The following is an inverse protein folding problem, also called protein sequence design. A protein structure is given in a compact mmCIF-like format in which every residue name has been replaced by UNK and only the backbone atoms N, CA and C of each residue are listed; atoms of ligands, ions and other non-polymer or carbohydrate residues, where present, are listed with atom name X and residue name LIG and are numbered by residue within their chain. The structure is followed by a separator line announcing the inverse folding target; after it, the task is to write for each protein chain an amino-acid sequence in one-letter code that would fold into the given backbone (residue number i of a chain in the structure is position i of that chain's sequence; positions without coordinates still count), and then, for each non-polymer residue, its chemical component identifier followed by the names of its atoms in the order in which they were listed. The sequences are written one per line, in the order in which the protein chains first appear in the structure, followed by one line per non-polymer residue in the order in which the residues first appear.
data_IF_863683371822
#
_entry.id   IF_863683371822
#
_cell.length_a   1.000
_cell.length_b   1.000
_cell.length_c   1.000
_cell.angle_alpha   90.00
_cell.angle_beta   90.00
_cell.angle_gamma   90.00
#
_symmetry.space_group_name_H-M   'P 1'
#
loop_
_entity.id
_entity.type
_entity.pdbx_description
1 polymer ?
#
# COMPACT_ATOMS: atom_id res chain seq x y z
N UNK A 1 -7.90 -29.93 -21.51
CA UNK A 1 -7.37 -28.64 -20.98
C UNK A 1 -8.54 -27.48 -20.63
N UNK A 2 -9.06 -27.34 -19.77
CA UNK A 2 -9.45 -26.37 -19.08
C UNK A 2 -8.13 -25.50 -18.88
N UNK A 3 -8.88 -24.47 -19.83
CA UNK A 3 -7.55 -23.25 -19.10
C UNK A 3 -7.87 -22.85 -18.27
N UNK A 4 -7.20 -22.66 -17.16
CA UNK A 4 -6.66 -21.68 -16.41
C UNK A 4 -7.53 -20.69 -15.66
N UNK A 5 -7.57 -21.12 -14.59
CA UNK A 5 -8.79 -19.76 -13.52
C UNK A 5 -8.40 -18.31 -13.89
N UNK A 6 -9.55 -17.72 -14.83
CA UNK A 6 -8.96 -16.53 -14.87
C UNK A 6 -9.08 -16.07 -14.13
N UNK A 7 -7.90 -15.29 -13.22
CA UNK A 7 -7.86 -14.80 -11.85
C UNK A 7 -9.12 -13.21 -12.24
N UNK A 8 -10.63 -13.35 -12.03
CA UNK A 8 -11.78 -12.79 -12.55
C UNK A 8 -11.58 -11.18 -11.43
N UNK A 9 -11.12 -11.45 -10.64
CA UNK A 9 -10.94 -10.03 -9.90
C UNK A 9 -10.27 -10.38 -8.04
N UNK A 10 -9.19 -11.15 -8.20
CA UNK A 10 -8.42 -11.08 -7.24
C UNK A 10 -7.39 -10.12 -6.72
N UNK A 11 -7.50 -9.31 -5.91
CA UNK A 11 -5.77 -8.22 -5.50
C UNK A 11 -5.87 -8.50 -4.11
N UNK A 12 -4.41 -8.05 -4.12
CA UNK A 12 -3.54 -8.06 -2.87
C UNK A 12 -3.13 -6.82 -2.97
N UNK A 13 -3.14 -5.70 -1.96
CA UNK A 13 -2.92 -4.86 -1.19
C UNK A 13 -1.88 -4.59 -0.41
N UNK A 14 -0.71 -4.30 -0.26
CA UNK A 14 0.32 -4.17 1.08
C UNK A 14 1.09 -2.92 1.16
N UNK A 15 0.88 -2.45 2.32
CA UNK A 15 1.08 -1.09 2.33
C UNK A 15 2.61 -1.47 3.47
N UNK A 16 3.53 -0.72 3.07
CA UNK A 16 4.93 -0.85 4.09
C UNK A 16 5.47 0.84 4.04
N UNK A 17 6.16 1.15 5.78
CA UNK A 17 7.29 2.53 5.12
C UNK A 17 7.94 1.54 6.23
N UNK A 18 9.27 1.67 5.36
CA UNK A 18 11.00 1.66 5.64
C UNK A 18 11.85 2.73 5.85
N UNK A 19 12.59 2.49 6.89
CA UNK A 19 13.43 3.81 7.08
C UNK A 19 14.23 3.27 7.49
N UNK A 20 15.79 4.40 7.68
CA UNK A 20 16.98 4.04 8.67
C UNK A 20 16.67 4.51 9.74
N UNK A 21 16.21 4.74 10.54
CA UNK A 21 15.83 5.45 11.60
C UNK A 21 14.66 4.54 12.69
N UNK A 22 14.74 4.22 13.48
CA UNK A 22 13.59 4.30 14.50
C UNK A 22 12.60 5.25 14.23
N UNK A 23 10.98 5.23 13.79
CA UNK A 23 10.48 5.83 14.32
C UNK A 23 9.31 5.68 15.19
N UNK A 24 9.68 6.42 16.64
CA UNK A 24 8.52 6.11 17.38
C UNK A 24 6.89 6.14 17.10
N UNK A 25 6.48 7.04 16.45
CA UNK A 25 5.09 7.25 15.83
C UNK A 25 4.40 5.75 15.66
N UNK A 26 5.66 5.84 14.26
CA UNK A 26 5.07 3.83 13.85
C UNK A 26 4.90 2.89 14.19
N UNK A 27 6.00 3.28 15.41
CA UNK A 27 6.15 2.08 16.38
C UNK A 27 4.73 1.68 17.37
N UNK A 28 4.50 3.26 18.02
CA UNK A 28 3.13 3.26 18.74
C UNK A 28 2.13 2.91 17.36
N UNK A 29 1.87 3.16 16.48
CA UNK A 29 0.63 2.59 15.50
C UNK A 29 0.91 1.76 14.53
N UNK A 30 2.26 1.01 14.45
CA UNK A 30 2.43 -0.17 14.33
C UNK A 30 3.41 -1.34 14.63
N UNK A 31 3.06 -2.36 14.23
CA UNK A 31 4.02 -3.57 14.81
C UNK A 31 5.36 -3.43 13.94
N UNK A 32 6.47 -2.97 15.03
CA UNK A 32 7.50 -3.06 13.65
C UNK A 32 8.07 -4.57 13.67
N UNK A 33 8.92 -4.89 12.26
CA UNK A 33 8.96 -6.41 12.34
C UNK A 33 10.43 -6.33 12.29
N UNK A 34 10.88 -6.99 13.75
CA UNK A 34 12.27 -7.22 13.76
C UNK A 34 13.32 -7.94 13.15
N UNK A 35 14.06 -7.43 11.91
CA UNK A 35 14.85 -8.48 10.81
C UNK A 35 16.07 -7.66 10.80
N UNK A 36 17.41 -8.64 10.23
CA UNK A 36 18.65 -8.88 11.04
C UNK A 36 19.56 -7.77 9.85
N UNK A 37 18.70 -6.85 9.24
CA UNK A 37 19.75 -5.48 8.62
C UNK A 37 19.26 -4.38 8.49
N UNK A 38 19.93 -3.21 8.63
CA UNK A 38 20.07 -2.04 8.46
C UNK A 38 18.94 -1.02 8.31
N UNK A 39 17.66 -1.52 8.45
CA UNK A 39 16.01 -0.49 7.95
C UNK A 39 15.53 -0.99 9.55
N UNK A 40 14.50 -0.32 9.66
CA UNK A 40 13.25 -0.53 10.66
C UNK A 40 11.91 -0.80 8.95
N UNK A 41 11.15 -1.97 9.59
CA UNK A 41 9.77 -1.66 8.66
C UNK A 41 8.81 -1.74 9.22
N UNK A 42 8.10 -0.71 9.04
CA UNK A 42 6.40 -0.56 9.68
C UNK A 42 5.33 -1.06 8.06
N UNK A 43 5.23 -2.51 8.43
CA UNK A 43 4.13 -2.46 7.81
C UNK A 43 2.51 -2.18 8.30
N UNK A 44 1.73 -1.37 7.55
CA UNK A 44 0.20 -0.87 7.72
C UNK A 44 -0.56 -1.97 7.73
N UNK A 45 -0.37 -2.69 6.70
CA UNK A 45 -1.18 -3.92 6.60
C UNK A 45 -1.36 -5.03 5.48
N UNK A 46 -2.05 -5.82 5.01
CA UNK A 46 -2.24 -6.66 3.66
C UNK A 46 -3.48 -6.53 4.05
N UNK A 47 -4.37 -6.26 2.61
CA UNK A 47 -5.44 -6.52 2.56
C UNK A 47 -5.85 -6.97 1.52
N UNK A 48 -6.70 -8.26 1.27
CA UNK A 48 -6.84 -9.24 0.22
C UNK A 48 -8.50 -9.31 -0.09
N UNK A 49 -8.83 -8.74 -1.22
CA UNK A 49 -10.20 -9.08 -1.53
C UNK A 49 -10.31 -9.77 -3.23
N UNK A 50 -11.37 -10.55 -3.48
CA UNK A 50 -12.15 -10.78 -4.70
C UNK A 50 -13.23 -9.68 -4.73
N UNK A 51 -13.57 -9.05 -6.15
CA UNK A 51 -14.01 -8.49 -6.52
C UNK A 51 -14.08 -8.72 -8.14
N UNK A 52 -15.18 -9.26 -8.61
CA UNK A 52 -15.40 -9.46 -10.48
C UNK A 52 -15.97 -8.07 -11.15
N UNK A 53 -17.13 -7.63 -10.57
CA UNK A 53 -17.06 -6.23 -11.26
C UNK A 53 -16.03 -4.99 -11.33
N UNK A 54 -15.62 -4.45 -11.95
CA UNK A 54 -13.91 -4.05 -12.33
C UNK A 54 -14.54 -2.81 -11.74
N UNK A 55 -15.67 -1.95 -11.94
CA UNK A 55 -15.89 -0.63 -11.14
C UNK A 55 -16.14 -0.63 -9.96
N UNK A 56 -16.70 -1.88 -9.36
CA UNK A 56 -16.43 -1.86 -7.50
C UNK A 56 -15.08 -2.30 -7.45
N UNK A 57 -14.33 -3.49 -7.88
CA UNK A 57 -13.11 -3.45 -7.73
C UNK A 57 -12.37 -2.79 -7.60
N UNK A 58 -12.17 -1.34 -8.62
CA UNK A 58 -11.62 -0.21 -8.62
C UNK A 58 -12.53 1.04 -7.12
N UNK A 59 -13.56 1.11 -7.04
CA UNK A 59 -14.18 2.08 -5.71
C UNK A 59 -13.46 1.46 -4.33
N UNK A 60 -13.57 -0.38 -4.51
CA UNK A 60 -13.25 -0.58 -3.03
C UNK A 60 -11.37 -0.83 -3.28
N UNK A 61 -10.80 -0.91 -4.22
CA UNK A 61 -9.30 -0.89 -4.00
C UNK A 61 -9.26 0.91 -3.97
N UNK A 62 -9.71 1.89 -4.31
CA UNK A 62 -9.40 3.08 -3.39
C UNK A 62 -9.42 3.56 -2.68
N UNK A 63 -10.81 3.02 -1.67
CA UNK A 63 -11.28 2.97 -0.50
C UNK A 63 -10.35 2.33 0.37
N UNK A 64 -9.73 1.16 -0.40
CA UNK A 64 -8.72 0.35 0.98
C UNK A 64 -7.57 1.59 0.52
N UNK A 65 -6.92 1.91 -0.40
CA UNK A 65 -5.66 2.68 -0.32
C UNK A 65 -6.18 3.74 0.43
N UNK A 66 -6.91 4.59 0.52
CA UNK A 66 -7.38 5.51 1.47
C UNK A 66 -7.45 5.61 2.86
N UNK A 67 -7.74 4.46 3.06
CA UNK A 67 -7.77 3.79 4.71
C UNK A 67 -6.25 3.85 5.14
N UNK A 68 -5.50 2.76 4.22
CA UNK A 68 -4.14 3.23 4.32
C UNK A 68 -3.42 4.59 4.96
N UNK A 69 -3.51 4.94 3.42
CA UNK A 69 -3.09 6.68 3.83
C UNK A 69 -3.49 7.37 4.67
N UNK A 70 -4.80 7.32 5.13
CA UNK A 70 -5.45 7.99 6.57
C UNK A 70 -4.57 7.46 7.97
N UNK A 71 -3.79 6.16 8.03
CA UNK A 71 -3.01 5.75 8.99
C UNK A 71 -1.88 6.28 9.23
N UNK A 72 -1.42 7.33 8.15
CA UNK A 72 -0.06 7.88 7.92
C UNK A 72 -0.02 9.31 8.83
N UNK A 73 -1.56 9.42 8.17
CA UNK A 73 -2.06 11.38 8.80
C UNK A 73 -1.58 11.79 9.73
N UNK A 74 -1.48 11.05 11.14
CA UNK A 74 -0.60 11.21 12.04
C UNK A 74 1.33 11.46 12.30
N UNK A 75 1.51 10.44 11.24
CA UNK A 75 2.90 10.65 11.11
C UNK A 75 3.46 12.11 10.52
N UNK A 76 4.48 12.56 10.99
CA UNK A 76 5.04 13.85 10.92
C UNK A 76 5.67 13.55 9.30
N UNK A 77 5.62 15.01 8.56
CA UNK A 77 5.63 15.07 7.09
C UNK A 77 7.63 15.17 7.14
N UNK A 78 8.27 15.48 8.01
CA UNK A 78 9.71 15.42 8.13
C UNK A 78 10.34 13.88 8.29
N UNK A 79 9.74 12.86 8.84
CA UNK A 79 9.52 11.24 8.74
C UNK A 79 9.55 10.97 7.42
N UNK A 80 8.19 11.33 6.65
CA UNK A 80 8.04 10.61 5.55
C UNK A 80 8.77 11.03 4.53
N UNK A 81 8.93 12.39 4.37
CA UNK A 81 9.93 12.97 3.24
C UNK A 81 11.41 12.97 3.49
N UNK A 82 11.72 11.94 4.45
CA UNK A 82 13.01 12.30 4.74
C UNK A 82 13.62 11.37 3.82
N UNK A 83 15.19 10.95 3.31
CA UNK A 83 15.66 10.83 1.67
C UNK A 83 16.15 9.09 2.09
N UNK A 84 15.91 8.63 3.81
CA UNK A 84 15.93 7.53 3.80
C UNK A 84 14.58 6.56 4.17
N UNK A 85 13.73 7.34 3.80
CA UNK A 85 12.15 6.93 4.14
C UNK A 85 11.66 6.41 2.80
N UNK A 86 11.28 5.02 3.20
CA UNK A 86 10.72 4.77 1.41
C UNK A 86 8.98 4.26 1.95
N UNK A 87 8.47 5.01 1.86
CA UNK A 87 6.61 4.76 1.96
C UNK A 87 6.18 3.91 0.40
N UNK A 88 5.92 2.59 0.55
CA UNK A 88 5.91 1.48 -0.81
C UNK A 88 4.12 1.41 -0.91
N UNK A 89 3.43 1.22 -1.43
CA UNK A 89 2.21 0.39 -1.92
C UNK A 89 2.70 -0.80 -2.83
N UNK A 90 2.08 -2.00 -2.54
CA UNK A 90 2.28 -2.95 -3.56
C UNK A 90 1.37 -3.51 -3.68
N UNK A 91 0.55 -3.74 -5.08
CA UNK A 91 -0.52 -3.93 -5.64
C UNK A 91 -0.58 -5.51 -6.40
N UNK A 92 -1.07 -6.41 -6.40
CA UNK A 92 -1.21 -7.03 -7.13
C UNK A 92 -2.61 -7.16 -7.42
N UNK A 93 -3.12 -7.21 -9.18
CA UNK A 93 -4.28 -6.91 -9.43
C UNK A 93 -4.23 -7.24 -10.79
N UNK A 94 -5.71 -8.08 -11.33
CA UNK A 94 -5.94 -9.07 -12.29
C UNK A 94 -5.72 -7.84 -13.67
N UNK A 95 -5.37 -8.82 -14.63
CA UNK A 95 -5.64 -8.09 -16.01
C UNK A 95 -6.75 -7.03 -16.08
N UNK A 96 -6.73 -5.64 -16.20
CA UNK A 96 -7.49 -4.66 -16.57
C UNK A 96 -8.38 -4.14 -15.76
N UNK A 97 -6.85 -4.47 -14.54
CA UNK A 97 -7.81 -3.37 -13.12
C UNK A 97 -6.60 -2.16 -12.44
N UNK A 98 -6.16 -1.80 -13.54
CA UNK A 98 -4.84 -1.15 -13.59
C UNK A 98 -4.82 0.36 -13.09
N UNK A 99 -6.83 0.71 -12.77
CA UNK A 99 -7.13 2.15 -13.10
C UNK A 99 -7.20 2.43 -11.02
N UNK A 100 -6.66 3.69 -11.29
CA UNK A 100 -6.58 4.68 -9.69
C UNK A 100 -7.28 5.33 -10.16
N UNK A 101 -8.11 6.30 -8.88
CA UNK A 101 -8.83 7.40 -9.49
C UNK A 101 -7.65 8.29 -8.87
N UNK A 102 -8.19 9.97 -9.67
CA UNK A 102 -6.86 11.05 -9.51
C UNK A 102 -6.88 11.09 -8.16
N UNK A 103 -8.09 11.50 -7.25
CA UNK A 103 -7.81 11.13 -6.00
C UNK A 103 -7.05 10.71 -5.10
N UNK A 104 -7.07 9.76 -5.39
CA UNK A 104 -5.95 8.33 -4.58
C UNK A 104 -4.68 8.47 -5.05
N UNK A 105 -4.23 9.13 -6.06
CA UNK A 105 -3.09 9.35 -6.82
C UNK A 105 -2.50 10.22 -6.13
N UNK A 106 -2.96 11.66 -6.12
CA UNK A 106 -2.76 12.31 -5.10
C UNK A 106 -2.80 12.50 -3.57
N UNK A 107 -3.42 11.94 -2.83
CA UNK A 107 -2.94 10.94 -1.30
C UNK A 107 -2.13 10.78 -1.18
N UNK A 108 -1.92 9.87 -2.48
CA UNK A 108 -0.30 8.55 -2.15
C UNK A 108 0.64 9.50 -2.59
N UNK A 109 0.72 10.91 -3.35
CA UNK A 109 1.99 11.41 -3.72
C UNK A 109 2.05 12.40 -2.22
N UNK A 110 0.77 12.97 -1.50
CA UNK A 110 1.15 13.81 -0.24
C UNK A 110 1.83 12.90 0.96
N UNK A 111 2.16 11.75 0.59
CA UNK A 111 2.83 10.61 1.48
C UNK A 111 4.25 10.18 1.09
N UNK A 112 4.61 10.61 -0.27
CA UNK A 112 5.70 10.30 -0.70
C UNK A 112 5.08 8.81 -1.20
N UNK A 113 4.30 8.13 -1.47
CA UNK A 113 4.40 6.70 -1.53
C UNK A 113 5.06 6.54 -3.17
N UNK A 114 5.78 5.30 -3.37
CA UNK A 114 6.12 5.00 -4.67
C UNK A 114 5.25 3.07 -4.78
N UNK A 115 4.49 3.55 -5.75
CA UNK A 115 3.66 2.48 -6.34
C UNK A 115 4.16 1.43 -6.81
N UNK A 116 4.01 0.24 -6.83
CA UNK A 116 4.53 -1.26 -6.97
C UNK A 116 2.71 -1.91 -7.42
N UNK A 117 2.86 -1.77 -8.94
CA UNK A 117 1.84 -2.63 -9.62
C UNK A 117 2.76 -3.84 -10.03
N UNK A 118 1.96 -5.62 -9.39
CA UNK A 118 2.41 -6.54 -10.27
C UNK A 118 0.87 -7.27 -10.74
N UNK A 119 1.12 -7.42 -12.38
CA UNK A 119 -0.06 -7.54 -12.86
C UNK A 119 0.46 -9.07 -13.98
#
# INVERSE_FOLDING_TARGET
MDDADADDGHVIISFDVSTAVRVGELEQSFRAQPRSSTSFRYRLGTVTFDEPDAKARADKLNAVIMEFVDRLHGVPPAVLDAPETFVRLFMTLPAGAETLHTETVKRLADVGATIWIDA
#
